data_IF_237625294249
#
_entry.id   IF_237625294249
#
_cell.length_a   1.000
_cell.length_b   1.000
_cell.length_c   1.000
_cell.angle_alpha   90.00
_cell.angle_beta   90.00
_cell.angle_gamma   90.00
#
_symmetry.space_group_name_H-M   'P 1'
#
loop_
_entity.id
_entity.type
_entity.pdbx_description
1 polymer ?
#
# COMPACT_ATOMS: atom_id res chain seq x y z
N UNK A 1 -3.32 7.61 15.06
CA UNK A 1 -2.51 6.89 15.81
C UNK A 1 -1.83 5.58 14.98
N UNK A 2 -0.34 4.95 15.14
CA UNK A 2 0.40 4.05 14.09
C UNK A 2 0.08 3.14 14.37
N UNK A 3 -0.57 2.19 13.66
CA UNK A 3 -1.17 0.63 13.91
C UNK A 3 0.48 -0.12 13.14
N UNK A 4 0.48 -1.08 13.90
CA UNK A 4 1.62 -2.15 13.42
C UNK A 4 0.96 -2.95 12.35
N UNK A 5 1.86 -3.75 11.56
CA UNK A 5 1.65 -4.40 10.13
C UNK A 5 1.76 -5.77 10.74
N UNK A 6 0.79 -6.82 10.54
CA UNK A 6 0.65 -8.28 10.42
C UNK A 6 0.09 -8.94 9.55
N UNK A 7 0.83 -10.26 9.32
CA UNK A 7 -0.09 -11.45 8.51
C UNK A 7 0.06 -11.34 7.00
N UNK A 8 0.83 -10.38 6.51
CA UNK A 8 1.20 -10.02 5.12
C UNK A 8 1.38 -11.02 4.07
N UNK A 9 0.22 -11.26 3.62
CA UNK A 9 0.58 -12.10 2.13
C UNK A 9 0.77 -11.22 0.33
N UNK A 10 1.89 -10.83 0.33
CA UNK A 10 2.36 -10.16 -0.81
C UNK A 10 2.55 -10.53 -1.86
N UNK A 11 1.35 -10.17 -3.27
CA UNK A 11 2.14 -10.65 -4.23
C UNK A 11 3.00 -9.42 -5.04
N UNK A 12 4.44 -9.73 -5.64
CA UNK A 12 5.15 -8.68 -6.47
C UNK A 12 4.84 -8.56 -7.75
N UNK A 13 5.02 -7.96 -8.18
CA UNK A 13 5.29 -7.77 -9.96
C UNK A 13 6.63 -9.10 -10.18
N UNK A 14 5.75 -9.99 -10.75
CA UNK A 14 6.19 -11.56 -10.94
C UNK A 14 7.86 -11.21 -10.29
N UNK A 15 7.87 -11.67 -8.95
CA UNK A 15 9.09 -11.84 -8.00
C UNK A 15 10.33 -10.29 -8.38
N UNK A 16 10.02 -10.03 -8.91
CA UNK A 16 11.17 -9.02 -9.78
C UNK A 16 10.91 -7.40 -8.57
N UNK A 17 10.27 -7.48 -7.79
CA UNK A 17 10.24 -6.13 -6.71
C UNK A 17 10.06 -7.07 -5.45
N UNK A 18 10.45 -6.73 -4.00
CA UNK A 18 10.07 -6.87 -2.65
C UNK A 18 8.81 -5.54 -2.45
N UNK A 19 7.54 -6.17 -2.25
CA UNK A 19 6.47 -4.93 -1.33
C UNK A 19 6.17 -5.47 -0.44
N UNK A 20 5.79 -4.32 0.50
CA UNK A 20 5.64 -4.80 2.16
C UNK A 20 5.05 -3.67 2.81
N UNK A 21 4.02 -3.71 2.81
CA UNK A 21 3.46 -3.37 4.00
C UNK A 21 3.96 -2.81 5.73
N UNK A 22 4.56 -1.85 5.60
CA UNK A 22 5.10 -1.81 7.55
C UNK A 22 3.91 -1.34 8.35
N UNK A 23 3.59 -0.18 7.86
CA UNK A 23 2.42 0.73 8.86
C UNK A 23 1.81 1.66 8.18
N UNK A 24 0.44 1.47 8.83
CA UNK A 24 -0.84 2.49 8.62
C UNK A 24 -0.46 3.21 9.64
N UNK A 25 -1.49 4.04 8.80
CA UNK A 25 -1.50 5.56 9.78
C UNK A 25 -3.04 6.42 9.43
N UNK A 26 -3.43 7.22 10.17
CA UNK A 26 -4.62 7.55 9.75
C UNK A 26 -4.80 8.71 10.58
N UNK A 27 -4.98 9.81 10.05
CA UNK A 27 -5.80 11.19 10.39
C UNK A 27 -7.70 11.47 10.21
N UNK A 28 -7.74 12.28 10.44
CA UNK A 28 -8.98 12.72 10.43
C UNK A 28 -9.65 13.08 9.44
N UNK A 29 -8.63 13.13 7.89
CA UNK A 29 -9.03 13.61 6.57
C UNK A 29 -8.34 12.16 5.53
N UNK A 30 -7.16 11.24 5.91
CA UNK A 30 -7.01 10.42 5.17
C UNK A 30 -6.15 9.32 5.98
N UNK A 31 -6.43 8.74 5.23
CA UNK A 31 -5.34 7.02 5.69
C UNK A 31 -3.92 7.05 4.87
N UNK A 32 -2.67 6.38 5.33
CA UNK A 32 -1.42 6.30 4.42
C UNK A 32 -1.03 5.05 5.24
N UNK A 33 -0.60 4.29 4.26
CA UNK A 33 -0.19 2.61 4.11
C UNK A 33 1.83 3.31 3.51
N UNK A 34 2.54 2.97 4.49
CA UNK A 34 3.99 2.71 4.28
C UNK A 34 4.05 1.51 4.12
N UNK A 35 4.75 1.39 2.59
CA UNK A 35 4.79 0.24 1.86
C UNK A 35 6.79 0.58 2.26
N UNK A 36 6.96 -0.89 2.17
CA UNK A 36 9.25 -1.17 2.04
C UNK A 36 9.23 -1.76 0.90
N UNK A 37 10.00 -0.89 0.18
CA UNK A 37 9.31 -1.29 -1.67
C UNK A 37 11.04 -1.80 -2.00
N UNK A 38 11.63 -2.92 -2.85
CA UNK A 38 12.79 -3.18 -3.41
C UNK A 38 12.64 -3.67 -4.23
N UNK A 39 13.79 -3.38 -5.38
CA UNK A 39 13.99 -4.25 -6.67
C UNK A 39 15.17 -5.05 -6.89
N UNK A 40 14.87 -6.63 -6.84
CA UNK A 40 15.34 -7.64 -6.62
C UNK A 40 16.42 -8.40 -7.96
N UNK A 41 15.15 -8.39 -9.28
CA UNK A 41 16.22 -8.94 -10.02
C UNK A 41 16.83 -7.75 -10.72
N UNK A 42 15.97 -7.19 -11.96
CA UNK A 42 16.86 -6.54 -12.81
C UNK A 42 16.12 -5.59 -12.88
N UNK A 43 16.59 -4.36 -13.85
CA UNK A 43 15.55 -2.98 -14.09
C UNK A 43 13.83 -3.27 -13.78
N UNK A 44 13.28 -2.85 -13.28
CA UNK A 44 11.99 -2.87 -12.88
C UNK A 44 11.08 -1.84 -14.20
N UNK A 45 10.62 -1.95 -14.75
CA UNK A 45 9.62 -1.08 -15.50
C UNK A 45 8.50 -0.68 -15.36
N UNK A 46 7.67 -0.19 -14.96
CA UNK A 46 6.16 -0.44 -14.79
C UNK A 46 5.71 1.22 -15.32
N UNK A 47 3.96 1.24 -14.65
CA UNK A 47 3.68 2.80 -14.51
C UNK A 47 3.13 3.06 -13.79
N UNK A 48 2.58 3.76 -12.71
CA UNK A 48 1.85 3.88 -11.36
C UNK A 48 1.06 5.21 -12.01
N UNK A 49 -0.10 4.31 -11.29
CA UNK A 49 -2.05 4.72 -12.01
C UNK A 49 -1.91 6.01 -10.96
N UNK A 50 -2.16 7.19 -11.81
CA UNK A 50 -3.03 8.40 -10.82
C UNK A 50 -3.85 8.04 -10.43
N UNK A 51 -4.68 8.72 -8.94
CA UNK A 51 -5.56 9.06 -8.06
C UNK A 51 -7.07 8.96 -9.26
N UNK A 52 -8.29 8.54 -9.33
CA UNK A 52 -9.19 8.03 -10.31
C UNK A 52 -8.79 7.21 -11.92
N UNK A 53 -7.75 6.82 -11.86
CA UNK A 53 -7.61 5.52 -12.51
C UNK A 53 -8.00 4.09 -11.83
N UNK A 54 -8.74 3.26 -12.93
CA UNK A 54 -9.38 2.06 -12.37
C UNK A 54 -7.70 0.91 -12.01
N UNK A 55 -6.67 1.37 -12.37
CA UNK A 55 -5.92 0.79 -12.03
C UNK A 55 -4.99 0.99 -11.15
N UNK A 56 -5.61 2.02 -10.52
CA UNK A 56 -4.93 3.48 -9.26
C UNK A 56 -4.79 1.88 -7.93
N UNK A 57 -3.72 2.20 -6.99
CA UNK A 57 -3.95 1.27 -5.66
C UNK A 57 -5.11 1.91 -5.22
N UNK A 58 -5.95 0.76 -4.57
CA UNK A 58 -6.77 1.33 -3.71
C UNK A 58 -6.53 0.06 -2.26
N UNK A 59 -7.04 0.59 -1.09
CA UNK A 59 -7.62 -0.23 0.04
C UNK A 59 -9.10 -1.08 0.07
N UNK A 60 -9.18 -2.05 0.38
CA UNK A 60 -10.14 -2.92 0.20
C UNK A 60 -10.69 -3.72 1.41
N UNK A 61 -11.70 -3.17 2.52
CA UNK A 61 -12.11 -4.18 3.67
C UNK A 61 -12.72 -5.45 3.55
N UNK A 62 -12.77 -6.04 4.29
CA UNK A 62 -13.63 -7.51 4.10
C UNK A 62 -15.29 -7.47 3.76
N UNK A 63 -15.54 -6.64 3.48
CA UNK A 63 -17.04 -6.41 3.57
C UNK A 63 -17.02 -5.26 1.79
N UNK A 64 -15.96 -5.82 1.07
CA UNK A 64 -16.17 -5.23 -0.31
C UNK A 64 -15.43 -3.49 -0.05
N UNK A 65 -15.83 -2.88 0.64
CA UNK A 65 -15.66 -0.93 0.53
C UNK A 65 -14.21 -1.08 -0.12
N UNK A 66 -14.17 -0.19 -1.05
CA UNK A 66 -12.87 0.42 -1.22
C UNK A 66 -12.41 1.94 -0.86
N UNK A 67 -11.49 2.03 -0.57
CA UNK A 67 -11.02 3.43 -0.19
C UNK A 67 -10.06 3.57 -1.15
N UNK A 68 -9.84 5.02 -2.28
CA UNK A 68 -9.51 5.31 -3.19
C UNK A 68 -7.74 5.74 -2.46
N UNK A 69 -7.12 5.34 -3.56
CA UNK A 69 -5.58 6.23 -3.54
C UNK A 69 -5.84 7.62 -3.97
N UNK A 70 -5.44 8.67 -3.02
CA UNK A 70 -5.71 9.85 -2.65
C UNK A 70 -3.78 10.28 -3.61
N UNK A 71 -2.78 9.99 -2.94
CA UNK A 71 -1.38 10.45 -3.27
C UNK A 71 -0.93 9.56 -3.38
N UNK A 72 0.56 9.44 -3.35
CA UNK A 72 1.84 8.51 -3.16
C UNK A 72 2.90 9.74 -3.43
N UNK A 73 4.24 9.34 -2.88
CA UNK A 73 5.38 9.60 -2.34
C UNK A 73 6.32 8.71 -2.00
N UNK A 74 7.68 9.24 -3.06
CA UNK A 74 8.71 8.14 -2.68
C UNK A 74 9.20 7.13 -3.76
N UNK A 75 8.10 7.60 -5.23
CA UNK A 75 8.14 6.87 -6.57
C UNK A 75 8.47 8.19 -7.80
N UNK A 76 8.62 9.10 -7.20
CA UNK A 76 9.07 10.28 -8.10
C UNK A 76 7.97 11.00 -8.78
N UNK A 77 6.52 10.35 -8.64
CA UNK A 77 5.54 10.73 -9.32
C UNK A 77 4.86 9.22 -10.13
N UNK A 78 3.57 9.73 -10.81
CA UNK A 78 3.04 9.03 -11.70
C UNK A 78 3.35 9.15 -12.92
N UNK A 79 3.03 7.96 -13.49
CA UNK A 79 3.74 7.30 -15.06
C UNK A 79 4.25 6.82 -15.43
N UNK A 80 4.83 6.22 -16.18
CA UNK A 80 6.39 5.59 -16.90
C UNK A 80 7.14 5.68 -15.55
N UNK A 81 7.62 4.63 -14.85
CA UNK A 81 8.39 4.90 -13.47
C UNK A 81 9.49 2.99 -14.51
N UNK A 82 11.22 3.45 -13.82
CA UNK A 82 11.86 2.63 -14.49
C UNK A 82 12.85 2.74 -12.77
N UNK A 83 13.16 1.77 -12.21
CA UNK A 83 13.73 1.40 -10.85
C UNK A 83 14.86 0.37 -11.50
N UNK A 84 16.38 0.95 -10.90
CA UNK A 84 17.11 0.05 -11.31
C UNK A 84 17.30 -1.42 -10.35
N UNK A 85 17.90 -2.35 -10.38
CA UNK A 85 18.10 -3.09 -9.91
C UNK A 85 18.65 -2.47 -8.23
N UNK A 86 18.25 -3.31 -7.05
CA UNK A 86 18.21 -2.80 -5.94
C UNK A 86 18.40 -1.44 -5.23
N UNK A 87 17.59 -0.70 -6.27
CA UNK A 87 16.57 0.29 -5.97
C UNK A 87 15.65 0.19 -4.19
N UNK A 88 15.85 0.98 -3.50
CA UNK A 88 15.49 0.18 -1.68
C UNK A 88 14.71 1.77 -1.43
N UNK A 89 13.80 1.67 -1.50
CA UNK A 89 13.07 3.23 -0.83
C UNK A 89 11.61 2.53 0.10
N UNK A 90 11.40 3.48 1.06
CA UNK A 90 9.88 3.76 1.83
C UNK A 90 8.95 4.51 0.82
N UNK A 91 8.06 4.04 0.48
CA UNK A 91 6.56 4.53 -0.28
C UNK A 91 5.46 4.93 0.68
N UNK A 92 5.32 6.16 1.09
CA UNK A 92 4.12 6.22 1.68
C UNK A 92 2.63 6.62 0.34
N UNK A 93 1.60 5.32 0.54
CA UNK A 93 0.24 5.67 -0.54
C UNK A 93 -0.64 6.15 0.71
N UNK A 94 -1.15 6.85 0.28
CA UNK A 94 -2.33 8.08 0.66
C UNK A 94 -3.84 7.48 -0.10
N UNK A 95 -4.74 7.19 0.95
CA UNK A 95 -6.09 6.74 0.58
C UNK A 95 -7.04 7.45 1.55
N UNK A 96 -8.08 7.37 0.70
CA UNK A 96 -9.32 7.97 1.76
C UNK A 96 -10.04 7.54 2.58
N UNK A 97 -9.99 8.29 3.62
CA UNK A 97 -10.47 7.45 5.02
C UNK A 97 -10.68 6.87 5.37
N UNK A 98 -10.37 5.79 6.05
CA UNK A 98 -11.12 4.32 6.19
C UNK A 98 -11.62 4.34 7.54
N UNK A 99 -12.51 3.72 8.01
CA UNK A 99 -13.04 3.80 9.28
C UNK A 99 -12.24 3.34 10.12
N UNK A 100 -12.09 3.84 11.40
CA UNK A 100 -11.18 3.39 12.43
C UNK A 100 -11.44 1.70 13.16
N UNK A 101 -12.42 1.50 13.00
CA UNK A 101 -12.50 -0.14 13.72
C UNK A 101 -12.48 -1.19 12.84
N UNK A 102 -11.31 -1.08 11.90
CA UNK A 102 -11.27 -2.13 11.08
C UNK A 102 -10.20 -2.79 11.50
N UNK A 103 -10.28 -3.89 11.41
CA UNK A 103 -9.17 -4.88 11.87
C UNK A 103 -8.44 -5.77 10.75
N UNK A 104 -8.57 -5.45 9.14
CA UNK A 104 -7.96 -6.25 8.03
C UNK A 104 -7.93 -5.03 7.19
N UNK A 105 -7.17 -5.04 5.79
CA UNK A 105 -7.60 -4.53 4.63
C UNK A 105 -6.44 -5.43 3.79
N UNK A 106 -7.22 -5.48 2.25
CA UNK A 106 -6.28 -5.56 1.21
C UNK A 106 -5.59 -4.38 0.53
N UNK A 107 -4.65 -4.60 0.18
CA UNK A 107 -4.10 -3.20 -0.53
C UNK A 107 -3.78 -3.98 -1.66
N UNK A 108 -4.48 -3.23 -3.22
CA UNK A 108 -4.42 -3.74 -4.27
C UNK A 108 -4.19 -2.68 -5.59
N UNK A 109 -3.32 -3.26 -6.17
CA UNK A 109 -2.90 -3.13 -7.21
C UNK A 109 -4.54 -2.65 -8.56
N UNK A 110 -4.94 -1.86 -8.66
CA UNK A 110 -6.52 -1.65 -9.61
C UNK A 110 -6.18 -2.43 -10.66
N UNK A 111 -6.96 -3.24 -11.64
CA UNK A 111 -7.48 -3.74 -12.67
C UNK A 111 -5.99 -4.52 -13.92
N UNK A 112 -5.36 -4.79 -12.74
CA UNK A 112 -3.88 -5.47 -12.98
C UNK A 112 -4.22 -6.77 -13.49
N UNK A 113 -4.10 -7.64 -14.75
CA UNK A 113 -4.02 -8.98 -14.87
C UNK A 113 -3.14 -10.15 -14.08
N UNK A 114 -2.23 -9.44 -14.19
CA UNK A 114 -0.50 -10.15 -14.50
C UNK A 114 0.59 -9.54 -13.54
N UNK A 115 1.07 -9.94 -12.72
CA UNK A 115 2.56 -9.41 -11.57
C UNK A 115 1.58 -8.04 -10.97
N UNK A 116 0.64 -7.82 -10.11
CA UNK A 116 0.60 -6.78 -9.55
C UNK A 116 1.10 -7.00 -8.10
N UNK A 117 1.17 -5.33 -7.65
CA UNK A 117 1.91 -4.98 -5.99
C UNK A 117 0.38 -5.18 -5.32
N UNK A 118 0.21 -6.04 -4.63
CA UNK A 118 -1.26 -6.32 -4.20
C UNK A 118 -0.60 -6.85 -2.62
N UNK A 119 -1.40 -6.83 -1.60
CA UNK A 119 -0.96 -7.44 -0.58
C UNK A 119 -2.07 -7.50 0.57
N UNK A 120 -2.36 -8.92 0.99
CA UNK A 120 -3.63 -9.15 0.86
C UNK A 120 -3.48 -9.82 2.48
N UNK A 121 -4.75 -9.51 3.39
CA UNK A 121 -5.34 -9.71 4.57
C UNK A 121 -3.92 -8.68 5.59
N UNK A 122 -3.91 -7.60 5.20
CA UNK A 122 -2.90 -6.88 6.26
C UNK A 122 -3.84 -6.83 7.92
N UNK A 123 -3.64 -7.14 8.80
CA UNK A 123 -3.73 -7.01 9.94
C UNK A 123 -3.26 -5.82 10.69
N UNK A 124 -3.99 -4.94 11.10
CA UNK A 124 -4.24 -3.54 11.88
C UNK A 124 -4.08 -4.10 12.76
N UNK A 125 -3.07 -3.89 13.76
CA UNK A 125 -3.10 -3.56 15.37
C UNK A 125 -4.36 -2.70 15.61
N UNK A 126 -4.74 -3.43 16.92
CA UNK A 126 -6.06 -2.44 17.33
C UNK A 126 -5.04 -0.99 17.78
N UNK A 127 -5.27 0.14 17.98
CA UNK A 127 -4.65 1.10 18.79
C UNK A 127 -4.45 0.60 20.27
N UNK A 128 -3.13 0.73 20.75
CA UNK A 128 -3.00 0.47 21.82
C UNK A 128 -3.70 1.61 22.56
N UNK A 129 -4.91 1.60 22.93
CA UNK A 129 -5.22 2.54 23.93
C UNK A 129 -3.96 2.65 25.54
N UNK A 130 -3.04 3.48 25.19
CA UNK A 130 -2.64 3.78 26.56
C UNK A 130 -3.39 4.52 27.15
N UNK A 131 -4.34 4.83 28.07
CA UNK A 131 -5.05 4.97 29.54
C UNK A 131 -4.13 5.67 29.85
N UNK A 132 -3.31 6.34 30.04
CA UNK A 132 -2.69 6.77 31.28
C UNK A 132 -3.53 7.50 32.67
N UNK A 133 -3.77 6.37 33.62
CA UNK A 133 -4.70 7.12 34.79
C UNK A 133 -4.05 8.20 35.09
#
# INVERSE_FOLDING_TARGET
MPHKIHGIKSIAKLGQSYFRPILFRQNEFFSELVIDFEVLNDRLQTVLHPPGSSDAFYLKDLKGNRYLLVDQFGFDGFGPASFEKGFRRKIVLVFEKVPENLGVLDLIEGDCSVGCWSAYRIKLDKPNLFIVY
#
